data_IF_287459027271
#
_entry.id   IF_287459027271
#
_cell.length_a   1.000
_cell.length_b   1.000
_cell.length_c   1.000
_cell.angle_alpha   90.00
_cell.angle_beta   90.00
_cell.angle_gamma   90.00
#
_symmetry.space_group_name_H-M   'P 1'
#
loop_
_entity.id
_entity.type
_entity.pdbx_description
1 polymer ?
#
# COMPACT_ATOMS: atom_id res chain seq x y z
N UNK A 1 -4.62 -5.32 -31.85
CA UNK A 1 -3.79 -6.14 -31.33
C UNK A 1 -3.40 -5.72 -29.82
N UNK A 2 -3.52 -6.79 -29.33
CA UNK A 2 -3.49 -5.90 -27.46
C UNK A 2 -2.59 -5.93 -27.33
N UNK A 3 -2.00 -5.05 -26.48
CA UNK A 3 -0.63 -5.38 -25.84
C UNK A 3 -0.90 -5.57 -24.01
N UNK A 4 -0.53 -6.38 -23.52
CA UNK A 4 -0.72 -6.46 -21.97
C UNK A 4 0.32 -6.45 -21.51
N UNK A 5 0.27 -5.82 -20.55
CA UNK A 5 1.31 -5.13 -19.32
C UNK A 5 1.44 -5.13 -17.62
N UNK A 6 1.79 -6.35 -17.06
CA UNK A 6 1.60 -6.27 -15.61
C UNK A 6 2.11 -5.22 -14.83
N UNK A 7 2.24 -4.34 -14.39
CA UNK A 7 2.17 -3.64 -13.28
C UNK A 7 1.78 -3.25 -12.10
N UNK A 8 2.42 -3.74 -10.96
CA UNK A 8 1.61 -4.27 -9.83
C UNK A 8 1.84 -3.30 -8.43
N UNK A 9 0.61 -2.51 -8.40
CA UNK A 9 0.06 -1.34 -7.12
C UNK A 9 -1.51 -1.10 -7.17
N UNK A 10 -2.01 -1.29 -6.16
CA UNK A 10 -3.27 -1.37 -5.63
C UNK A 10 -3.76 -0.68 -4.61
N UNK A 11 -4.63 0.97 -5.52
CA UNK A 11 -5.69 1.49 -4.77
C UNK A 11 -6.91 1.34 -5.65
N UNK A 12 -8.22 0.51 -4.47
CA UNK A 12 -9.45 0.87 -5.33
C UNK A 12 -10.28 1.35 -4.57
N UNK A 13 -10.55 2.50 -5.45
CA UNK A 13 -11.94 3.14 -4.88
C UNK A 13 -12.54 2.80 -5.36
N UNK A 14 -14.31 2.89 -4.59
CA UNK A 14 -15.83 2.03 -4.93
C UNK A 14 -16.32 3.36 -4.90
N UNK A 15 -16.96 3.50 -6.55
CA UNK A 15 -17.94 4.11 -6.44
C UNK A 15 -19.43 3.44 -5.84
N UNK A 16 -20.03 4.37 -4.92
CA UNK A 16 -21.30 3.48 -4.26
C UNK A 16 -22.47 3.73 -4.64
N UNK A 17 -23.06 3.13 -5.65
CA UNK A 17 -24.38 3.05 -5.84
C UNK A 17 -25.11 3.10 -4.88
N UNK A 18 -26.26 4.23 -4.43
CA UNK A 18 -27.23 3.76 -3.10
C UNK A 18 -28.54 3.31 -3.41
N UNK A 19 -28.00 1.49 -3.29
CA UNK A 19 -28.90 0.57 -2.60
C UNK A 19 -28.10 -0.44 -1.38
N UNK A 20 -28.37 0.41 -0.23
CA UNK A 20 -28.36 -0.19 1.13
C UNK A 20 -28.91 -1.36 1.58
N UNK A 21 -27.95 -2.63 0.52
CA UNK A 21 -27.82 -3.86 0.50
C UNK A 21 -27.69 -4.00 2.16
N UNK A 22 -28.84 -4.68 2.60
CA UNK A 22 -28.50 -5.31 4.13
C UNK A 22 -27.90 -6.51 3.92
N UNK A 23 -26.09 -6.38 4.13
CA UNK A 23 -25.26 -7.06 4.04
C UNK A 23 -25.36 -7.69 5.32
N UNK A 24 -25.64 -9.16 5.62
CA UNK A 24 -25.50 -9.85 7.13
C UNK A 24 -24.12 -10.40 6.72
N UNK A 25 -23.23 -9.18 7.35
CA UNK A 25 -21.70 -9.48 7.43
C UNK A 25 -22.18 -10.58 8.71
N UNK A 26 -21.98 -11.88 8.44
CA UNK A 26 -21.63 -12.30 9.68
C UNK A 26 -20.75 -12.36 10.10
N UNK A 27 -20.26 -12.83 11.66
CA UNK A 27 -19.49 -12.47 12.65
C UNK A 27 -17.89 -12.77 12.11
N UNK A 28 -17.48 -11.82 12.04
CA UNK A 28 -15.98 -11.53 11.65
C UNK A 28 -15.07 -13.12 12.12
N UNK A 29 -14.71 -14.09 11.23
CA UNK A 29 -13.81 -15.10 11.80
C UNK A 29 -12.71 -14.76 12.08
N UNK A 30 -12.17 -13.81 12.92
CA UNK A 30 -11.02 -13.55 13.70
C UNK A 30 -10.30 -14.55 13.04
N UNK A 31 -8.73 -14.66 12.41
CA UNK A 31 -7.64 -15.58 12.63
C UNK A 31 -6.89 -14.98 13.82
N UNK A 32 -6.54 -15.83 13.84
CA UNK A 32 -5.21 -15.74 15.06
C UNK A 32 -4.01 -15.41 14.51
N UNK A 33 -2.94 -14.21 15.22
CA UNK A 33 -2.05 -13.84 14.32
C UNK A 33 -0.89 -15.10 14.46
N UNK A 34 -0.09 -14.64 12.95
CA UNK A 34 1.39 -15.19 13.26
C UNK A 34 2.12 -15.10 13.73
N UNK A 35 2.51 -13.99 14.55
CA UNK A 35 3.43 -13.49 15.18
C UNK A 35 2.60 -12.80 16.80
N UNK A 36 2.31 -13.48 17.37
CA UNK A 36 1.79 -13.28 18.95
C UNK A 36 2.73 -12.45 20.11
N UNK A 37 3.85 -12.65 19.91
CA UNK A 37 4.86 -11.75 21.11
C UNK A 37 4.98 -10.38 20.24
N UNK A 38 5.24 -10.47 18.95
CA UNK A 38 5.37 -9.23 18.55
C UNK A 38 3.71 -7.94 18.68
N UNK A 39 2.97 -9.01 18.07
CA UNK A 39 1.52 -8.22 18.91
C UNK A 39 1.65 -7.53 19.88
N UNK A 40 1.50 -8.65 20.90
CA UNK A 40 1.98 -8.24 22.60
C UNK A 40 3.25 -6.57 22.95
N UNK A 41 4.16 -6.79 21.70
CA UNK A 41 5.05 -5.54 22.19
C UNK A 41 4.58 -4.32 21.43
N UNK A 42 3.69 -4.65 20.22
CA UNK A 42 3.11 -3.40 19.87
C UNK A 42 1.89 -2.71 20.85
N UNK A 43 1.21 -3.86 21.81
CA UNK A 43 0.42 -3.44 22.39
C UNK A 43 0.98 -2.99 23.30
N UNK A 44 1.72 -2.61 24.24
CA UNK A 44 2.71 -2.80 25.09
C UNK A 44 3.03 -1.41 24.80
N UNK A 45 3.06 -0.94 23.54
CA UNK A 45 3.91 0.49 23.06
C UNK A 45 2.62 1.47 22.71
N UNK A 46 1.18 0.87 22.25
CA UNK A 46 0.15 1.61 22.62
C UNK A 46 0.24 2.74 23.68
N UNK A 47 -0.17 4.29 22.70
CA UNK A 47 -0.33 5.49 23.71
C UNK A 47 -1.47 5.21 24.22
N UNK A 48 -2.05 5.12 25.14
CA UNK A 48 -3.30 5.30 25.58
C UNK A 48 -3.64 6.87 26.68
N UNK A 49 -4.93 6.56 26.25
CA UNK A 49 -5.74 8.11 26.84
C UNK A 49 -5.69 7.68 28.58
N UNK A 50 -5.01 8.85 28.90
CA UNK A 50 -5.27 8.41 30.95
C UNK A 50 -6.44 8.77 31.57
N UNK A 51 -7.21 9.51 30.36
CA UNK A 51 -8.44 9.56 30.95
C UNK A 51 -9.54 8.40 30.74
N UNK A 52 -9.20 7.36 30.51
CA UNK A 52 -10.00 6.23 30.18
C UNK A 52 -9.99 5.24 31.47
N UNK A 53 -10.96 4.96 31.91
CA UNK A 53 -11.34 4.20 32.56
C UNK A 53 -10.64 2.91 32.64
N UNK A 54 -10.32 2.22 33.50
CA UNK A 54 -9.77 0.83 33.49
C UNK A 54 -10.59 -0.45 32.82
N UNK A 55 -11.73 -0.28 33.13
CA UNK A 55 -12.74 -1.02 32.49
C UNK A 55 -12.80 -1.19 30.93
N UNK A 56 -13.19 0.20 30.47
CA UNK A 56 -12.71 0.13 29.00
C UNK A 56 -11.91 0.21 28.18
N UNK A 57 -10.57 0.45 29.05
CA UNK A 57 -8.95 -0.02 28.69
C UNK A 57 -9.24 -1.97 28.34
N UNK A 58 -9.42 -2.77 29.00
CA UNK A 58 -9.75 -4.19 29.19
C UNK A 58 -10.84 -4.52 28.26
N UNK A 59 -11.55 -3.71 27.96
CA UNK A 59 -12.92 -4.30 26.63
C UNK A 59 -12.13 -3.89 25.25
N UNK A 60 -11.51 -2.64 25.01
CA UNK A 60 -10.44 -2.38 23.97
C UNK A 60 -9.29 -3.64 23.77
N UNK A 61 -8.77 -3.87 25.12
CA UNK A 61 -7.34 -5.05 24.93
C UNK A 61 -7.87 -6.56 24.25
N UNK A 62 -9.10 -6.35 25.15
CA UNK A 62 -10.02 -7.81 24.45
C UNK A 62 -10.65 -7.55 23.22
N UNK A 63 -10.87 -6.72 22.71
CA UNK A 63 -11.29 -6.46 21.59
C UNK A 63 -10.57 -6.44 20.44
N UNK A 64 -8.82 -5.72 20.57
CA UNK A 64 -8.15 -5.61 19.38
C UNK A 64 -7.53 -7.10 19.53
N UNK A 65 -7.35 -7.77 20.98
CA UNK A 65 -6.63 -9.51 20.64
C UNK A 65 -7.64 -10.36 20.34
N UNK A 66 -9.22 -10.28 20.26
CA UNK A 66 -9.82 -10.66 19.81
C UNK A 66 -9.24 -11.23 17.92
N UNK A 67 -9.27 -9.62 17.36
CA UNK A 67 -8.77 -9.95 15.69
C UNK A 67 -7.21 -8.89 15.61
N UNK A 68 -6.67 -9.37 16.25
CA UNK A 68 -5.36 -9.19 15.90
C UNK A 68 -4.90 -8.94 14.27
N UNK A 69 -5.10 -9.96 13.68
CA UNK A 69 -5.12 -9.53 12.41
C UNK A 69 -5.23 -8.44 11.26
N UNK A 70 -6.26 -7.69 11.95
CA UNK A 70 -6.90 -6.35 11.69
C UNK A 70 -5.70 -5.11 12.03
N UNK A 71 -5.05 -5.46 12.43
CA UNK A 71 -4.00 -4.55 13.14
C UNK A 71 -3.02 -4.65 12.18
N UNK A 72 -2.22 -3.42 11.76
CA UNK A 72 -0.77 -3.30 11.10
C UNK A 72 0.25 -3.40 12.45
N UNK A 73 0.92 -4.78 12.40
CA UNK A 73 1.86 -5.43 13.14
C UNK A 73 2.87 -6.12 12.58
N UNK A 74 3.80 -6.24 13.94
CA UNK A 74 5.22 -7.27 12.97
C UNK A 74 5.44 -7.35 11.43
N UNK A 75 5.38 -8.53 11.04
CA UNK A 75 5.61 -8.72 9.43
C UNK A 75 4.22 -7.99 8.72
N UNK A 76 2.94 -8.18 9.28
CA UNK A 76 1.87 -7.81 8.37
C UNK A 76 1.47 -6.35 8.67
N UNK A 77 2.25 -5.54 8.11
CA UNK A 77 1.91 -4.25 8.25
C UNK A 77 1.49 -3.44 7.12
N UNK A 78 1.29 -4.61 6.09
CA UNK A 78 0.32 -4.32 5.23
C UNK A 78 -0.76 -4.86 4.54
N UNK A 79 -1.74 -4.58 4.61
CA UNK A 79 -2.87 -5.40 3.98
C UNK A 79 -2.93 -5.94 2.74
N UNK A 80 -3.24 -7.00 2.51
CA UNK A 80 -2.99 -7.74 1.56
C UNK A 80 -4.34 -8.31 1.09
N UNK A 81 -5.09 -7.95 0.03
CA UNK A 81 -6.10 -8.74 -0.92
C UNK A 81 -5.87 -9.84 -2.25
N UNK A 82 -5.67 -11.25 -1.59
CA UNK A 82 -5.62 -12.12 -2.36
C UNK A 82 -6.32 -12.82 -3.31
N UNK A 83 -7.53 -12.20 -3.23
CA UNK A 83 -8.43 -12.84 -4.23
C UNK A 83 -8.52 -12.07 -5.90
N UNK A 84 -8.25 -10.83 -5.71
CA UNK A 84 -8.61 -10.27 -6.78
C UNK A 84 -7.04 -9.77 -7.60
N UNK A 85 -6.63 -9.62 -8.67
CA UNK A 85 -5.92 -9.81 -9.95
C UNK A 85 -6.78 -8.31 -11.00
N UNK A 86 -6.17 -7.70 -11.07
CA UNK A 86 -6.97 -6.17 -11.46
C UNK A 86 -5.87 -6.60 -13.24
N UNK A 87 -6.71 -6.65 -13.77
CA UNK A 87 -6.18 -6.40 -15.35
C UNK A 87 -6.44 -5.26 -15.95
N UNK A 88 -5.15 -4.03 -15.85
CA UNK A 88 -5.39 -2.63 -16.31
C UNK A 88 -5.40 -2.74 -18.37
N UNK A 89 -6.38 -2.75 -18.52
CA UNK A 89 -6.63 -2.83 -20.34
C UNK A 89 -6.15 -1.50 -20.52
N UNK A 90 -4.80 -0.68 -21.62
CA UNK A 90 -4.77 0.79 -22.07
C UNK A 90 -5.57 0.27 -23.60
N UNK A 91 -6.53 1.47 -22.82
CA UNK A 91 -7.00 1.25 -24.50
C UNK A 91 -6.39 2.80 -25.34
N UNK A 92 -5.88 2.90 -26.31
CA UNK A 92 -5.48 3.54 -27.60
C UNK A 92 -6.36 3.80 -28.19
N UNK A 93 -6.83 5.12 -28.90
CA UNK A 93 -7.70 5.35 -29.83
C UNK A 93 -6.65 4.93 -31.07
N UNK A 94 -7.53 4.39 -31.49
CA UNK A 94 -6.65 4.52 -33.56
C UNK A 94 -6.66 2.92 -33.42
N UNK A 95 -5.97 2.22 -32.52
CA UNK A 95 -5.39 0.61 -32.48
C UNK A 95 -3.21 1.27 -32.92
N UNK A 96 -3.52 2.45 -32.45
CA UNK A 96 -1.70 2.26 -32.13
C UNK A 96 -1.47 2.62 -30.46
N UNK A 97 0.02 1.23 -30.44
CA UNK A 97 0.60 1.60 -29.04
C UNK A 97 0.26 2.42 -28.21
N UNK A 98 -0.02 2.79 -27.10
CA UNK A 98 0.07 3.55 -26.15
C UNK A 98 1.74 4.42 -26.27
N UNK A 99 1.60 5.66 -26.50
CA UNK A 99 2.84 5.76 -26.56
C UNK A 99 3.92 6.13 -25.47
N UNK A 100 5.12 5.25 -26.14
CA UNK A 100 6.17 5.50 -24.95
C UNK A 100 6.68 6.53 -24.02
N UNK A 101 5.53 6.27 -23.01
CA UNK A 101 5.90 7.25 -21.55
C UNK A 101 7.46 6.82 -21.21
N UNK A 102 8.50 7.52 -22.06
CA UNK A 102 10.18 7.43 -21.08
C UNK A 102 10.49 8.83 -20.95
N UNK A 103 9.60 9.31 -19.94
CA UNK A 103 10.31 10.56 -19.39
C UNK A 103 11.91 10.30 -18.37
N UNK A 104 12.35 11.00 -19.01
CA UNK A 104 13.82 11.10 -18.29
C UNK A 104 13.90 11.40 -16.63
N UNK A 105 14.45 10.52 -15.95
CA UNK A 105 14.90 11.45 -14.21
C UNK A 105 15.15 12.74 -14.19
N UNK A 106 13.96 13.57 -13.28
CA UNK A 106 14.43 14.48 -12.89
C UNK A 106 15.98 14.54 -12.09
N UNK A 107 16.94 15.70 -12.42
CA UNK A 107 17.94 15.79 -11.47
C UNK A 107 17.70 16.08 -9.92
N UNK A 108 18.34 15.14 -9.28
CA UNK A 108 18.15 15.24 -7.81
C UNK A 108 19.41 15.82 -6.70
N UNK A 109 19.56 16.62 -6.25
CA UNK A 109 20.30 17.18 -4.73
C UNK A 109 20.93 15.67 -4.80
N UNK A 110 22.10 15.69 -3.65
CA UNK A 110 22.89 14.61 -3.26
C UNK A 110 21.60 14.05 -2.10
N UNK A 111 21.05 15.17 -1.48
CA UNK A 111 19.93 14.75 -0.57
C UNK A 111 19.18 14.12 -0.81
N UNK A 112 18.42 14.61 -1.33
CA UNK A 112 17.52 14.08 -2.30
C UNK A 112 17.61 12.75 -2.71
N UNK A 113 18.56 12.20 -3.63
CA UNK A 113 18.72 11.16 -3.67
C UNK A 113 19.01 9.87 -2.54
N UNK A 114 19.73 10.26 -1.66
CA UNK A 114 20.04 9.68 -0.18
C UNK A 114 17.93 9.32 -0.02
N UNK A 115 17.28 10.15 -0.03
CA UNK A 115 16.30 10.20 0.50
C UNK A 115 15.34 9.17 0.02
N UNK A 116 15.61 9.32 -0.95
CA UNK A 116 14.96 8.92 -2.24
C UNK A 116 15.34 7.34 -2.59
N UNK A 117 16.74 6.59 -2.39
CA UNK A 117 17.18 5.33 -1.92
C UNK A 117 16.53 4.70 -0.77
N UNK A 118 16.25 5.76 0.44
CA UNK A 118 15.68 4.80 1.19
C UNK A 118 14.38 4.60 1.61
N UNK A 119 13.55 5.57 0.97
CA UNK A 119 12.51 4.83 0.49
C UNK A 119 12.43 4.03 -0.58
N UNK A 120 12.81 3.45 -1.59
CA UNK A 120 13.35 2.37 -2.50
C UNK A 120 13.59 1.30 -1.64
N UNK A 121 14.58 1.22 -0.82
CA UNK A 121 14.79 0.03 -0.03
C UNK A 121 13.68 -0.25 1.37
N UNK A 122 13.20 0.77 2.16
CA UNK A 122 11.87 0.15 2.43
C UNK A 122 10.96 -0.18 1.84
N UNK A 123 10.35 0.35 0.34
CA UNK A 123 9.59 -0.51 0.04
C UNK A 123 9.58 -1.91 -0.34
N UNK A 124 10.90 -2.07 -0.64
CA UNK A 124 11.98 -3.08 -1.65
C UNK A 124 11.20 -4.47 -0.26
N UNK A 125 12.01 -3.82 1.05
CA UNK A 125 12.03 -4.74 2.01
C UNK A 125 10.40 -4.93 2.91
N UNK A 126 9.74 -4.54 1.87
CA UNK A 126 7.95 -4.30 2.09
C UNK A 126 7.32 -5.14 1.49
N UNK A 127 8.03 -5.54 0.12
CA UNK A 127 7.76 -6.05 -1.24
C UNK A 127 6.19 -5.82 -2.20
N UNK A 128 6.61 -4.08 -1.42
CA UNK A 128 5.54 -3.06 -2.30
C UNK A 128 5.71 -3.20 -3.78
N UNK A 129 7.27 -3.20 -4.04
CA UNK A 129 8.11 -3.06 -5.16
C UNK A 129 9.11 -4.14 -5.88
N UNK A 130 9.17 -3.98 -6.72
CA UNK A 130 10.46 -5.11 -6.82
C UNK A 130 11.03 -4.90 -8.23
N UNK A 131 12.50 -5.38 -8.10
CA UNK A 131 13.37 -5.34 -8.86
C UNK A 131 13.49 -5.52 -10.39
N UNK A 132 12.82 -4.78 -11.52
CA UNK A 132 12.49 -5.84 -12.71
C UNK A 132 14.15 -5.86 -13.47
N UNK A 133 14.85 -6.72 -14.04
CA UNK A 133 15.98 -7.26 -14.45
C UNK A 133 16.35 -6.40 -15.72
N UNK A 134 15.09 -6.38 -16.45
CA UNK A 134 14.81 -5.99 -18.02
C UNK A 134 14.05 -4.77 -18.25
N UNK A 135 13.92 -3.35 -18.84
CA UNK A 135 13.11 -2.87 -18.85
C UNK A 135 12.28 -3.26 -20.13
N UNK A 136 11.14 -4.07 -20.19
CA UNK A 136 10.45 -4.47 -21.34
C UNK A 136 10.46 -3.48 -22.20
N UNK A 137 10.51 -3.69 -24.45
CA UNK A 137 10.46 -2.71 -24.62
C UNK A 137 8.93 -1.55 -24.69
N UNK A 138 8.15 -1.87 -24.15
CA UNK A 138 6.73 -1.33 -24.03
C UNK A 138 7.22 -0.62 -22.25
N UNK A 139 7.73 -0.78 -21.50
CA UNK A 139 7.91 -0.74 -20.31
C UNK A 139 7.40 0.94 -20.26
N UNK A 140 6.20 0.94 -19.18
CA UNK A 140 6.08 2.61 -18.88
C UNK A 140 6.89 3.02 -17.93
N UNK A 141 7.93 4.06 -18.09
CA UNK A 141 8.40 4.13 -17.29
C UNK A 141 7.93 6.17 -16.88
N UNK A 142 8.49 6.27 -15.85
CA UNK A 142 7.83 7.77 -15.12
C UNK A 142 9.02 8.22 -14.04
N UNK A 143 9.20 9.40 -14.50
CA UNK A 143 10.09 9.20 -13.03
C UNK A 143 9.57 9.94 -11.59
N UNK A 144 10.26 9.61 -10.84
CA UNK A 144 9.96 9.64 -9.48
C UNK A 144 10.09 10.98 -8.64
N UNK A 145 9.41 11.67 -7.90
CA UNK A 145 9.83 12.71 -6.97
C UNK A 145 9.64 12.57 -5.68
N UNK A 146 10.50 13.75 -4.91
CA UNK A 146 10.20 13.38 -3.45
C UNK A 146 9.52 14.78 -3.29
N UNK A 147 8.12 14.50 -2.26
CA UNK A 147 7.88 15.46 -1.32
C UNK A 147 8.19 15.32 -0.34
N UNK A 148 8.63 16.73 0.82
CA UNK A 148 8.71 16.63 2.16
C UNK A 148 7.48 17.10 2.60
N UNK A 149 6.35 15.94 3.32
CA UNK A 149 5.47 16.57 4.39
C UNK A 149 5.71 16.40 5.86
N UNK A 150 5.61 17.42 6.65
CA UNK A 150 5.84 17.36 8.41
C UNK A 150 7.34 17.03 8.30
N UNK A 151 8.32 16.93 7.63
CA UNK A 151 9.96 16.51 7.47
C UNK A 151 9.99 15.48 7.39
N UNK A 152 9.15 14.38 6.85
CA UNK A 152 9.25 12.96 6.50
C UNK A 152 9.24 13.28 4.74
N UNK A 153 10.19 12.92 4.33
CA UNK A 153 10.30 12.54 2.72
C UNK A 153 9.51 11.58 2.29
N UNK A 154 8.65 11.92 1.16
CA UNK A 154 8.00 10.54 0.56
C UNK A 154 8.08 10.57 -1.17
N UNK A 155 7.93 9.27 -1.09
CA UNK A 155 8.02 9.28 -3.16
C UNK A 155 6.91 9.29 -3.72
N UNK A 156 6.83 10.49 -5.26
CA UNK A 156 5.69 10.39 -5.63
C UNK A 156 5.88 10.00 -7.23
N UNK A 157 5.02 9.05 -7.71
CA UNK A 157 4.85 8.81 -8.63
C UNK A 157 4.45 10.21 -9.68
N UNK A 158 5.25 10.41 -10.79
CA UNK A 158 5.04 11.45 -11.72
C UNK A 158 3.87 11.14 -12.80
N UNK A 159 2.91 10.67 -12.83
CA UNK A 159 2.11 10.17 -13.72
C UNK A 159 1.42 11.40 -14.20
N UNK A 160 1.95 12.23 -15.39
CA UNK A 160 0.78 12.62 -16.02
C UNK A 160 0.67 11.63 -17.09
N UNK A 161 -0.44 11.60 -17.16
CA UNK A 161 -0.99 10.85 -18.31
C UNK A 161 -1.50 11.67 -19.39
#
# INVERSE_FOLDING_TARGET
>A
MTCTKKIRTTVATAECDNECLDVQVGEPKGKDTQEPEEFEIALQLANWDQTLPNSDKQDIINLVSKYPMVFAHGSQQLGEVTTEEFDIKLTAPDGQHPPRLQKKAYPASPQKHKDIEANIEELLSLGVIEQVDRTPKDAIVSPVLIQYQNGKATLCGGLEL
#
